data_IF_425289089362
#
_entry.id   IF_425289089362
#
_cell.length_a   1.000
_cell.length_b   1.000
_cell.length_c   1.000
_cell.angle_alpha   90.00
_cell.angle_beta   90.00
_cell.angle_gamma   90.00
#
_symmetry.space_group_name_H-M   'P 1'
#
loop_
_entity.id
_entity.type
_entity.pdbx_description
1 polymer ?
#
# COMPACT_ATOMS: atom_id res chain seq x y z
N UNK A 1 -1.76 16.23 34.80
CA UNK A 1 -1.92 14.56 34.02
C UNK A 1 -0.63 15.17 33.38
N UNK A 2 0.24 14.25 32.83
CA UNK A 2 0.85 14.33 31.72
C UNK A 2 -0.01 13.61 30.20
N UNK A 3 -0.51 14.63 29.93
CA UNK A 3 -0.89 14.54 28.01
C UNK A 3 0.07 13.93 27.38
N UNK A 4 -0.20 12.34 26.69
CA UNK A 4 0.73 12.10 25.87
C UNK A 4 0.54 12.52 24.39
N UNK A 5 1.24 13.55 23.51
CA UNK A 5 0.55 13.00 21.94
C UNK A 5 0.68 12.05 21.48
N UNK A 6 -0.70 11.81 20.73
CA UNK A 6 -0.86 10.99 20.01
C UNK A 6 -0.71 11.24 18.27
N UNK A 7 -0.11 10.38 17.71
CA UNK A 7 -0.65 10.29 16.22
C UNK A 7 -2.13 10.64 15.65
N UNK A 8 -2.49 11.43 14.86
CA UNK A 8 -4.08 11.45 14.45
C UNK A 8 -4.06 11.93 13.20
N UNK A 9 -4.69 11.13 12.34
CA UNK A 9 -5.02 11.35 10.77
C UNK A 9 -6.63 10.75 10.53
N UNK A 10 -7.11 11.62 9.61
CA UNK A 10 -7.90 11.25 8.78
C UNK A 10 -8.42 11.20 7.45
N UNK A 11 -8.44 9.60 7.32
CA UNK A 11 -8.14 9.96 5.97
C UNK A 11 -9.25 9.14 5.38
N UNK A 12 -9.12 8.98 3.66
CA UNK A 12 -10.25 8.44 3.03
C UNK A 12 -9.91 7.21 1.92
N UNK A 13 -10.53 6.30 1.94
CA UNK A 13 -10.33 5.34 1.01
C UNK A 13 -10.35 5.60 -0.30
N UNK A 14 -9.34 5.62 -1.38
CA UNK A 14 -9.14 6.07 -2.95
C UNK A 14 -9.70 4.57 -3.60
N UNK A 15 -8.86 4.09 -3.00
CA UNK A 15 -8.64 2.39 -3.88
C UNK A 15 -8.79 1.05 -2.94
N UNK A 16 -9.51 -0.50 -3.62
CA UNK A 16 -8.74 -1.19 -2.57
C UNK A 16 -8.97 -2.15 -3.51
N UNK A 17 -8.49 -3.67 -3.11
CA UNK A 17 -8.68 -5.39 -3.24
C UNK A 17 -9.58 -5.65 -2.77
N UNK A 18 -10.56 -6.69 -3.01
CA UNK A 18 -10.78 -7.63 -2.26
C UNK A 18 -9.75 -8.10 -0.75
N UNK A 19 -10.24 -8.86 0.40
CA UNK A 19 -9.46 -9.63 1.08
C UNK A 19 -9.44 -11.29 0.27
N UNK A 20 -8.20 -11.67 0.33
CA UNK A 20 -8.15 -13.10 0.29
C UNK A 20 -8.11 -13.50 1.65
N UNK A 21 -9.60 -14.26 2.13
CA UNK A 21 -9.49 -14.72 3.30
C UNK A 21 -9.57 -13.69 4.45
N UNK A 22 -10.52 -14.23 5.50
CA UNK A 22 -10.72 -13.00 6.38
C UNK A 22 -9.80 -13.25 7.89
N UNK A 23 -9.07 -14.71 7.79
CA UNK A 23 -8.34 -14.93 8.70
C UNK A 23 -6.71 -14.58 8.77
N UNK A 24 -5.91 -14.23 9.33
CA UNK A 24 -4.54 -14.03 10.14
C UNK A 24 -4.06 -15.30 9.95
N UNK A 25 -2.87 -15.59 9.67
CA UNK A 25 -1.90 -16.90 9.99
C UNK A 25 -1.09 -16.34 10.68
N UNK A 26 -0.27 -17.25 11.42
CA UNK A 26 1.01 -16.99 12.19
C UNK A 26 1.88 -16.79 10.50
N UNK A 27 3.06 -16.43 10.78
CA UNK A 27 4.06 -15.37 9.53
C UNK A 27 3.28 -14.77 8.20
N UNK A 28 2.18 -14.17 8.65
CA UNK A 28 1.48 -13.27 7.96
C UNK A 28 2.15 -11.69 8.05
N UNK A 29 2.61 -10.70 7.18
CA UNK A 29 2.66 -9.47 7.22
C UNK A 29 2.31 -8.50 6.72
N UNK A 30 2.32 -7.22 7.64
CA UNK A 30 1.77 -6.05 7.18
C UNK A 30 2.90 -5.31 7.23
N UNK A 31 2.21 -4.44 6.20
CA UNK A 31 3.21 -3.49 5.45
C UNK A 31 2.26 -2.33 5.49
N UNK A 32 3.15 -0.57 6.04
CA UNK A 32 1.92 0.89 5.72
C UNK A 32 3.26 1.05 5.30
N UNK A 33 2.55 1.68 3.83
CA UNK A 33 3.38 2.33 3.68
C UNK A 33 3.04 3.90 3.53
N UNK A 34 3.83 5.35 3.93
CA UNK A 34 3.26 6.57 3.65
C UNK A 34 4.15 6.72 2.60
N UNK A 35 3.05 7.36 1.20
CA UNK A 35 3.31 8.37 0.44
C UNK A 35 2.65 9.73 0.36
N UNK A 36 3.89 10.26 -0.52
CA UNK A 36 3.74 11.03 -1.33
C UNK A 36 3.64 11.88 -2.62
N UNK A 37 2.20 12.13 -2.87
CA UNK A 37 1.75 12.56 -4.48
C UNK A 37 2.39 13.35 -4.65
N UNK A 38 3.07 12.97 -5.97
CA UNK A 38 3.75 13.90 -7.14
C UNK A 38 3.26 14.62 -8.27
N UNK A 39 1.99 14.31 -8.28
CA UNK A 39 1.53 15.10 -9.42
C UNK A 39 -0.03 14.30 -9.87
N UNK A 40 -0.66 14.78 -10.25
CA UNK A 40 -2.18 14.79 -10.61
C UNK A 40 -2.89 13.44 -10.86
N UNK A 41 -1.72 12.71 -10.98
CA UNK A 41 -1.94 11.45 -12.24
C UNK A 41 -1.70 10.04 -11.11
N UNK A 42 -1.58 10.48 -9.78
CA UNK A 42 -1.03 9.49 -8.82
C UNK A 42 -2.17 8.78 -8.72
N UNK A 43 -3.21 8.99 -7.86
CA UNK A 43 -4.84 7.62 -8.05
C UNK A 43 -4.66 7.05 -9.02
N UNK A 44 -4.96 7.77 -10.33
CA UNK A 44 -5.19 7.32 -11.42
C UNK A 44 -3.89 5.89 -11.70
N UNK A 45 -2.58 5.97 -11.67
CA UNK A 45 -1.84 5.74 -11.63
C UNK A 45 -1.46 3.63 -10.89
N UNK A 46 -2.02 4.54 -9.70
CA UNK A 46 -2.46 3.48 -8.48
C UNK A 46 -3.25 2.50 -9.12
N UNK A 47 -4.65 2.75 -9.02
CA UNK A 47 -5.50 2.19 -9.50
C UNK A 47 -5.81 1.35 -11.05
N UNK A 48 -5.20 2.01 -12.27
CA UNK A 48 -4.93 1.23 -13.58
C UNK A 48 -3.80 0.49 -13.51
N UNK A 49 -3.01 0.88 -13.05
CA UNK A 49 -1.48 0.19 -12.72
C UNK A 49 -1.09 -1.03 -11.98
N UNK A 50 -1.53 -0.56 -10.56
CA UNK A 50 -0.85 -1.18 -9.61
C UNK A 50 -1.94 -1.91 -8.89
N UNK A 51 -3.42 -1.80 -9.25
CA UNK A 51 -4.33 -2.26 -8.31
C UNK A 51 -4.14 -3.50 -8.91
N UNK A 52 -4.40 -3.62 -10.55
CA UNK A 52 -4.13 -5.01 -11.14
C UNK A 52 -3.39 -5.98 -11.16
N UNK A 53 -2.23 -5.89 -10.50
CA UNK A 53 -1.05 -6.10 -9.80
C UNK A 53 -0.97 -6.83 -8.79
N UNK A 54 -1.92 -6.05 -7.86
CA UNK A 54 -2.37 -6.80 -6.81
C UNK A 54 -3.11 -7.32 -6.76
N UNK A 55 -4.23 -7.21 -7.16
CA UNK A 55 -4.81 -8.20 -7.54
C UNK A 55 -4.60 -9.68 -8.56
N UNK A 56 -3.35 -9.70 -8.76
CA UNK A 56 -2.92 -10.90 -9.64
C UNK A 56 -2.19 -11.69 -8.18
N UNK A 57 -1.35 -10.90 -7.45
CA UNK A 57 -0.95 -11.35 -6.19
C UNK A 57 -2.05 -12.02 -5.64
N UNK A 58 -3.24 -11.59 -4.90
CA UNK A 58 -3.93 -12.05 -4.60
C UNK A 58 -4.49 -13.82 -5.23
N UNK A 59 -4.60 -13.53 -6.27
CA UNK A 59 -4.87 -14.74 -7.13
C UNK A 59 -4.15 -15.72 -6.92
N UNK A 60 -2.68 -15.64 -6.64
CA UNK A 60 -1.80 -16.15 -6.92
C UNK A 60 -1.48 -16.85 -5.68
N UNK A 61 -1.88 -15.85 -4.31
CA UNK A 61 -1.88 -16.59 -3.25
C UNK A 61 -0.50 -15.64 -1.96
N UNK A 62 -0.22 -14.57 -2.87
CA UNK A 62 1.14 -14.34 -2.04
C UNK A 62 0.78 -13.00 -1.17
N UNK A 63 -0.75 -12.10 -1.88
CA UNK A 63 -1.08 -11.19 -0.85
C UNK A 63 -2.52 -10.96 -0.56
N UNK A 64 -2.80 -10.85 0.88
CA UNK A 64 -4.30 -10.78 1.11
C UNK A 64 -4.82 -9.53 0.84
N UNK A 65 -4.40 -7.95 0.81
CA UNK A 65 -5.07 -7.04 0.90
C UNK A 65 -4.13 -6.24 0.02
N UNK A 66 -4.57 -5.29 -0.90
CA UNK A 66 -4.00 -3.68 -1.09
C UNK A 66 -5.03 -2.92 -0.89
N UNK A 67 -4.40 -1.66 -0.18
CA UNK A 67 -5.52 -0.44 -0.09
C UNK A 67 -4.61 0.78 0.18
N UNK A 68 -5.46 1.58 -0.61
CA UNK A 68 -4.68 3.39 -0.73
C UNK A 68 -6.21 4.35 -0.17
N UNK A 69 -5.65 5.13 0.73
CA UNK A 69 -6.17 6.18 1.67
C UNK A 69 -5.55 7.22 0.92
N UNK A 70 -6.11 8.53 1.07
CA UNK A 70 -5.71 10.00 1.23
C UNK A 70 -5.98 10.19 2.56
N UNK A 71 -4.74 11.41 3.14
CA UNK A 71 -4.87 11.61 4.31
C UNK A 71 -5.58 13.07 3.74
N UNK A 72 -6.38 13.67 4.58
CA UNK A 72 -7.51 14.70 4.45
C UNK A 72 -7.48 15.76 5.55
N UNK A 73 -7.06 14.93 7.13
CA UNK A 73 -6.57 16.50 8.14
C UNK A 73 -5.00 15.36 9.23
N UNK A 74 -4.64 15.69 9.46
CA UNK A 74 -3.59 15.39 10.74
C UNK A 74 -3.67 16.36 11.84
N UNK A 75 -3.58 15.94 13.01
CA UNK A 75 -3.27 16.91 14.47
C UNK A 75 -1.99 17.41 14.20
N UNK A 76 -1.41 18.63 14.67
CA UNK A 76 -0.07 19.28 15.07
C UNK A 76 1.09 18.22 15.28
N UNK A 77 1.15 17.30 16.13
CA UNK A 77 1.86 16.41 16.39
C UNK A 77 2.39 15.03 15.09
N UNK A 78 0.85 15.20 14.56
CA UNK A 78 1.61 13.93 13.82
C UNK A 78 1.98 14.70 12.06
N UNK A 79 1.27 16.35 11.69
CA UNK A 79 1.65 17.19 10.99
C UNK A 79 3.43 17.34 11.36
N UNK A 80 4.15 17.38 12.21
CA UNK A 80 5.28 17.72 12.67
C UNK A 80 6.46 16.06 12.29
N UNK A 81 5.64 14.81 12.13
CA UNK A 81 6.22 13.93 12.02
C UNK A 81 6.19 13.53 10.85
N UNK A 82 5.24 13.45 9.91
CA UNK A 82 4.27 13.11 8.69
C UNK A 82 4.60 14.11 7.89
N UNK A 83 5.14 15.06 7.71
CA UNK A 83 5.24 16.59 6.77
C UNK A 83 5.33 15.82 5.50
N UNK A 84 4.52 16.01 4.29
CA UNK A 84 4.94 16.08 3.43
C UNK A 84 4.00 14.29 2.29
N UNK A 85 3.49 13.77 3.51
CA UNK A 85 2.56 12.31 2.97
C UNK A 85 1.42 13.07 2.58
N UNK A 86 0.97 12.50 1.72
CA UNK A 86 -0.42 12.75 1.21
C UNK A 86 -1.48 11.54 1.26
N UNK A 87 -0.82 10.53 0.87
CA UNK A 87 -1.52 9.00 0.98
C UNK A 87 -0.88 7.67 1.89
N UNK A 88 -1.41 6.91 2.65
CA UNK A 88 -1.27 5.72 3.11
C UNK A 88 -1.42 4.54 2.12
N UNK A 89 -0.69 3.66 2.08
CA UNK A 89 -0.96 2.19 1.35
C UNK A 89 -0.89 1.32 2.60
N UNK A 90 -2.00 0.37 2.03
CA UNK A 90 -2.00 -0.66 3.33
C UNK A 90 -1.46 -1.78 2.29
N UNK A 91 -0.63 -2.56 2.81
CA UNK A 91 -0.41 -3.75 1.75
C UNK A 91 0.17 -5.34 2.83
N UNK A 92 -0.88 -6.08 3.01
CA UNK A 92 -1.18 -7.37 4.05
C UNK A 92 -0.83 -8.59 3.22
N UNK A 93 0.27 -8.91 3.18
CA UNK A 93 1.00 -10.52 2.85
C UNK A 93 0.69 -11.82 3.30
N UNK A 94 0.54 -12.40 2.44
CA UNK A 94 0.60 -14.29 3.11
C UNK A 94 2.23 -14.36 3.18
N UNK A 95 1.92 -15.31 3.96
CA UNK A 95 3.42 -16.09 4.59
C UNK A 95 4.25 -17.11 3.59
N UNK A 96 3.34 -16.68 2.18
CA UNK A 96 3.74 -17.60 0.86
C UNK A 96 5.02 -16.28 0.26
N UNK A 97 6.26 -16.88 0.18
CA UNK A 97 7.21 -16.22 -0.34
C UNK A 97 6.99 -16.07 -1.85
N UNK A 98 7.27 -14.86 -2.53
CA UNK A 98 6.85 -15.01 -3.59
C UNK A 98 8.49 -14.80 -4.17
N UNK A 99 8.28 -15.53 -5.41
CA UNK A 99 9.71 -15.73 -6.28
C UNK A 99 10.84 -15.07 -6.33
N UNK A 100 11.63 -15.09 -6.28
CA UNK A 100 12.65 -14.07 -6.80
C UNK A 100 12.39 -13.38 -8.77
N UNK A 101 12.53 -12.52 -8.67
CA UNK A 101 12.19 -12.43 -10.43
C UNK A 101 10.92 -12.54 -10.53
N UNK A 102 10.11 -12.36 -9.93
CA UNK A 102 8.58 -12.85 -10.39
C UNK A 102 7.81 -11.26 -10.95
N UNK A 103 7.55 -11.59 -11.93
CA UNK A 103 7.56 -10.01 -12.63
C UNK A 103 5.37 -10.45 -13.12
N UNK A 104 4.96 -9.15 -13.10
CA UNK A 104 3.18 -9.50 -13.32
C UNK A 104 2.73 -9.03 -14.79
N UNK A 105 3.10 -9.20 -15.75
CA UNK A 105 2.70 -8.89 -17.30
C UNK A 105 0.78 -8.28 -17.37
N UNK A 106 0.05 -8.04 -16.18
CA UNK A 106 -0.68 -6.99 -16.24
C UNK A 106 -1.12 -6.28 -18.24
N UNK A 107 -0.29 -5.92 -18.28
CA UNK A 107 0.04 -5.15 -19.27
C UNK A 107 0.81 -5.63 -20.55
N UNK A 108 -0.09 -6.03 -21.49
CA UNK A 108 0.34 -7.48 -22.54
C UNK A 108 1.78 -6.66 -23.04
N UNK A 109 1.45 -5.36 -23.87
CA UNK A 109 2.61 -4.78 -24.50
C UNK A 109 3.65 -4.27 -23.92
N UNK A 110 4.86 -4.85 -23.96
CA UNK A 110 6.07 -4.39 -23.14
C UNK A 110 6.41 -3.11 -23.30
N UNK A 111 5.94 -2.34 -24.62
CA UNK A 111 6.51 -0.60 -24.65
C UNK A 111 5.41 0.07 -23.68
N UNK A 112 4.17 -0.55 -23.62
CA UNK A 112 2.88 0.17 -22.86
C UNK A 112 2.92 0.08 -20.88
N UNK A 113 3.35 -1.33 -20.98
CA UNK A 113 3.57 -2.08 -19.83
C UNK A 113 5.13 -1.01 -19.50
N UNK A 114 5.56 -0.81 -19.48
CA UNK A 114 6.80 0.12 -19.75
C UNK A 114 6.67 1.38 -19.08
N UNK A 115 5.96 2.32 -20.35
CA UNK A 115 5.43 3.38 -20.14
C UNK A 115 4.40 3.59 -18.62
N UNK A 116 3.61 3.07 -18.84
CA UNK A 116 2.39 2.55 -17.24
C UNK A 116 3.61 2.33 -15.81
N UNK A 117 4.68 1.43 -15.83
CA UNK A 117 5.24 2.06 -14.24
C UNK A 117 6.03 2.98 -14.19
N UNK A 118 6.57 3.25 -15.65
CA UNK A 118 7.19 4.64 -15.18
C UNK A 118 6.66 5.64 -15.10
N UNK A 119 5.35 5.67 -15.42
CA UNK A 119 4.33 6.56 -14.75
C UNK A 119 4.15 6.94 -13.28
N UNK A 120 3.57 5.52 -13.00
CA UNK A 120 3.81 5.16 -11.48
C UNK A 120 4.81 5.61 -10.85
N UNK A 121 5.80 5.64 -10.95
CA UNK A 121 7.25 5.42 -10.08
C UNK A 121 6.86 7.04 -10.09
N UNK A 122 6.97 7.68 -11.39
CA UNK A 122 7.11 9.04 -11.19
C UNK A 122 6.12 9.95 -10.55
N UNK A 123 5.01 9.17 -10.56
CA UNK A 123 3.58 9.80 -10.08
C UNK A 123 3.66 9.80 -8.44
N UNK A 124 4.85 9.21 -7.53
CA UNK A 124 4.84 9.40 -6.31
C UNK A 124 6.30 9.25 -5.77
N UNK A 125 6.64 8.86 -3.90
CA UNK A 125 7.57 8.67 -3.74
C UNK A 125 6.51 7.90 -2.26
N UNK A 126 7.57 6.83 -1.90
CA UNK A 126 7.54 6.14 -1.25
C UNK A 126 8.32 6.10 -0.10
N UNK A 127 7.64 6.49 1.50
CA UNK A 127 8.60 6.80 2.07
C UNK A 127 8.92 5.81 3.47
N UNK A 128 10.06 5.63 3.95
CA UNK A 128 10.10 4.67 4.98
C UNK A 128 8.64 3.49 5.40
N UNK A 129 8.81 2.23 5.10
CA UNK A 129 7.63 1.79 6.29
C UNK A 129 7.95 1.02 7.29
N UNK A 130 6.71 1.02 7.92
CA UNK A 130 6.13 0.05 9.19
C UNK A 130 5.98 -1.16 8.79
N UNK A 131 6.40 -2.09 9.24
CA UNK A 131 6.48 -3.23 9.09
C UNK A 131 6.07 -4.37 10.25
N UNK A 132 4.86 -4.61 10.14
CA UNK A 132 4.05 -5.96 10.59
C UNK A 132 3.84 -7.09 10.70
N UNK A 133 4.33 -7.89 11.19
CA UNK A 133 4.14 -9.68 11.44
C UNK A 133 3.82 -9.72 12.08
N UNK A 134 2.36 -10.79 11.99
CA UNK A 134 1.51 -11.47 12.73
C UNK A 134 2.13 -12.64 13.36
N UNK A 135 2.41 -12.87 14.28
CA UNK A 135 3.40 -14.09 15.31
C UNK A 135 2.38 -14.76 15.75
N UNK A 136 1.59 -14.38 16.03
CA UNK A 136 0.58 -15.06 17.04
C UNK A 136 -0.66 -14.84 16.48
N UNK A 137 -1.67 -15.82 16.18
CA UNK A 137 -3.24 -15.92 16.16
C UNK A 137 -3.70 -16.63 16.66
N UNK A 138 -4.97 -15.99 17.74
CA UNK A 138 -6.06 -16.69 18.24
C UNK A 138 -7.65 -16.79 17.41
N UNK A 139 -7.29 -16.70 16.69
CA UNK A 139 -8.41 -16.72 15.75
C UNK A 139 -9.14 -18.12 15.64
#
# INVERSE_FOLDING_TARGET
GIVKENRSRTYKWVSGTGWRGLEWEIGDKGYVHFMKQNNDDFEDYERSVWKPVAQQQILDGYRKFWGLAKIISKNDYTKKLESGFTHIAFNFMTKKEMPQGTEYNIIEDEFLRKKAFEGLQASREILPSEELTLVYSTF
#
